data_IF_611217500683
#
_entry.id   IF_611217500683
#
_cell.length_a   1.000
_cell.length_b   1.000
_cell.length_c   1.000
_cell.angle_alpha   90.00
_cell.angle_beta   90.00
_cell.angle_gamma   90.00
#
_symmetry.space_group_name_H-M   'P 1'
#
loop_
_entity.id
_entity.type
_entity.pdbx_description
1 polymer ?
#
# COMPACT_ATOMS: atom_id res chain seq x y z
N UNK A 1 -1.81 0.56 -12.73
CA UNK A 1 -1.58 0.03 -11.71
C UNK A 1 -1.52 1.47 -11.34
N UNK A 2 -1.79 1.69 -9.62
CA UNK A 2 -2.07 2.80 -9.06
C UNK A 2 -0.80 3.24 -8.30
N UNK A 3 -0.29 4.57 -8.79
CA UNK A 3 1.12 5.22 -8.26
C UNK A 3 1.68 5.20 -6.80
N UNK A 4 0.42 4.94 -6.07
CA UNK A 4 0.54 4.36 -4.92
C UNK A 4 1.36 2.69 -3.97
N UNK A 5 0.62 2.18 -5.40
CA UNK A 5 0.91 0.85 -4.67
C UNK A 5 2.71 0.42 -5.45
N UNK A 6 3.36 1.22 -6.40
CA UNK A 6 4.59 1.73 -6.44
C UNK A 6 5.58 2.21 -5.14
N UNK A 7 4.73 2.77 -4.50
CA UNK A 7 5.19 3.36 -3.09
C UNK A 7 5.72 2.63 -1.88
N UNK A 8 5.12 1.17 -1.66
CA UNK A 8 5.05 0.37 -0.66
C UNK A 8 6.30 -0.07 -0.54
N UNK A 9 6.84 0.70 0.86
CA UNK A 9 8.05 0.16 1.16
C UNK A 9 8.57 -0.33 2.79
N UNK A 10 9.26 -1.68 2.66
CA UNK A 10 9.54 -2.46 3.94
C UNK A 10 10.21 -1.36 5.24
N UNK A 11 9.85 -0.98 5.84
CA UNK A 11 10.80 -0.60 6.84
C UNK A 11 11.05 -0.98 8.55
N UNK A 12 12.68 -1.65 8.41
CA UNK A 12 12.57 -2.44 9.76
C UNK A 12 12.09 -1.56 11.20
N UNK A 13 11.54 -1.98 12.04
CA UNK A 13 10.98 -1.35 13.19
C UNK A 13 11.96 -1.10 14.34
N UNK A 14 12.95 -1.89 14.64
CA UNK A 14 13.90 -1.90 15.07
C UNK A 14 13.87 -3.07 16.80
N UNK A 15 12.40 -3.25 16.31
CA UNK A 15 11.41 -4.40 16.99
C UNK A 15 12.20 -6.09 16.65
N UNK A 16 12.52 -7.08 17.52
CA UNK A 16 12.68 -8.16 17.80
C UNK A 16 11.96 -9.60 18.11
N UNK A 17 12.12 -10.33 17.63
CA UNK A 17 10.83 -11.68 18.18
C UNK A 17 11.62 -12.53 17.99
N UNK A 18 11.52 -13.50 19.27
CA UNK A 18 12.57 -15.00 18.96
C UNK A 18 11.19 -16.04 18.72
N UNK A 19 11.71 -16.72 17.69
CA UNK A 19 10.66 -17.55 17.13
C UNK A 19 11.57 -18.92 17.97
N UNK A 20 10.17 -19.79 18.31
CA UNK A 20 11.12 -20.98 18.50
C UNK A 20 10.66 -21.85 17.20
N UNK A 21 12.06 -22.64 17.02
CA UNK A 21 12.31 -23.28 15.83
C UNK A 21 13.03 -24.66 16.26
N UNK A 22 12.35 -25.74 15.93
CA UNK A 22 12.90 -27.37 16.33
C UNK A 22 13.67 -27.64 14.47
N UNK A 23 14.95 -27.61 14.69
CA UNK A 23 15.39 -27.77 13.51
C UNK A 23 15.23 -29.56 13.57
N UNK A 24 14.60 -30.50 12.30
CA UNK A 24 14.52 -31.89 12.28
C UNK A 24 16.41 -32.23 11.63
N UNK A 25 16.95 -33.02 11.83
CA UNK A 25 18.21 -33.28 11.48
C UNK A 25 17.62 -34.84 11.40
N UNK A 26 17.64 -35.12 9.93
CA UNK A 26 17.63 -37.06 9.52
C UNK A 26 19.16 -37.32 9.17
N UNK A 27 19.40 -38.40 10.11
CA UNK A 27 21.10 -39.23 10.00
C UNK A 27 20.33 -40.18 8.81
N UNK A 28 21.12 -41.28 8.54
CA UNK A 28 20.88 -42.09 7.42
C UNK A 28 20.21 -43.15 8.04
N UNK A 29 19.76 -43.70 9.40
CA UNK A 29 19.06 -44.91 10.18
C UNK A 29 18.29 -44.09 10.77
N UNK A 30 17.37 -43.03 11.14
CA UNK A 30 16.36 -42.37 11.83
C UNK A 30 16.39 -40.61 11.68
N UNK A 31 15.38 -40.43 11.96
CA UNK A 31 14.81 -38.84 11.93
C UNK A 31 15.36 -38.78 13.58
N UNK A 32 16.37 -37.65 14.15
CA UNK A 32 16.44 -37.18 15.75
C UNK A 32 16.13 -35.97 15.14
N UNK A 33 15.23 -35.42 16.10
CA UNK A 33 15.09 -34.31 16.49
C UNK A 33 15.85 -33.65 17.67
N UNK A 34 16.29 -32.24 17.44
CA UNK A 34 17.30 -31.33 18.00
C UNK A 34 16.80 -30.63 18.84
N UNK A 35 17.17 -30.32 19.85
CA UNK A 35 16.96 -29.10 21.07
C UNK A 35 16.23 -28.06 20.31
N UNK A 36 15.01 -27.33 20.99
CA UNK A 36 14.26 -25.91 20.86
C UNK A 36 15.27 -25.34 20.55
N UNK A 37 15.95 -24.31 19.13
CA UNK A 37 16.55 -23.18 19.33
C UNK A 37 15.64 -22.45 18.57
N UNK A 38 16.17 -20.99 19.06
CA UNK A 38 15.67 -19.72 19.15
C UNK A 38 16.02 -18.90 17.91
N UNK A 39 15.83 -18.50 17.15
CA UNK A 39 15.59 -17.80 16.23
C UNK A 39 15.37 -16.09 15.98
N UNK A 40 16.35 -15.06 15.89
CA UNK A 40 15.28 -13.52 15.90
C UNK A 40 15.08 -13.19 14.60
N UNK A 41 13.89 -12.84 15.24
CA UNK A 41 12.34 -12.42 14.04
C UNK A 41 12.58 -11.43 13.91
N UNK A 42 12.60 -10.29 13.04
CA UNK A 42 12.34 -9.08 13.13
C UNK A 42 11.26 -8.44 12.28
N UNK A 43 10.76 -7.37 12.83
CA UNK A 43 9.40 -7.06 12.47
C UNK A 43 9.66 -5.81 11.66
N UNK A 44 8.89 -5.70 10.25
CA UNK A 44 9.24 -5.19 9.17
C UNK A 44 7.34 -4.29 9.41
N UNK A 45 7.58 -2.53 9.10
CA UNK A 45 6.68 -1.88 8.99
C UNK A 45 6.26 -1.86 6.84
N UNK A 46 5.11 -2.80 6.44
CA UNK A 46 5.11 -2.31 4.92
C UNK A 46 3.80 -1.89 4.86
N UNK A 47 4.43 -0.55 3.89
CA UNK A 47 3.31 0.49 3.65
C UNK A 47 3.81 1.90 3.28
N UNK A 48 2.73 2.51 2.52
CA UNK A 48 2.98 3.93 2.15
C UNK A 48 3.57 5.11 3.07
N UNK A 49 4.37 6.07 2.71
CA UNK A 49 4.27 7.08 3.62
C UNK A 49 3.63 8.66 2.66
N UNK A 50 2.98 8.96 3.22
CA UNK A 50 2.66 10.21 2.28
C UNK A 50 3.15 11.53 3.36
N UNK A 51 3.78 12.31 2.47
CA UNK A 51 4.10 13.92 3.69
C UNK A 51 3.76 15.09 2.66
N UNK A 52 3.86 16.35 3.52
CA UNK A 52 3.68 17.34 2.53
C UNK A 52 4.69 18.05 3.09
N UNK A 53 5.57 19.01 2.58
CA UNK A 53 6.54 19.77 3.65
C UNK A 53 6.42 20.75 2.64
N UNK A 54 6.29 22.49 3.40
CA UNK A 54 5.70 23.97 2.91
C UNK A 54 6.77 24.57 4.18
N UNK A 55 6.39 25.97 3.74
CA UNK A 55 7.44 26.77 4.79
C UNK A 55 6.09 28.00 5.33
N UNK A 56 5.87 28.80 6.15
CA UNK A 56 4.89 29.45 7.31
C UNK A 56 6.10 30.26 7.84
N UNK A 57 5.50 31.64 7.75
CA UNK A 57 6.52 32.88 8.29
C UNK A 57 5.34 33.06 9.57
N UNK A 58 3.93 32.73 10.20
CA UNK A 58 3.40 32.80 10.78
C UNK A 58 2.65 31.71 11.22
N UNK A 59 2.28 31.28 12.43
CA UNK A 59 1.09 30.47 13.31
C UNK A 59 0.52 30.00 12.10
N UNK A 60 -0.08 31.45 11.89
CA UNK A 60 -1.85 31.57 11.39
C UNK A 60 -1.51 31.12 9.66
N UNK A 61 -0.69 30.96 9.05
CA UNK A 61 -0.26 30.50 8.07
C UNK A 61 -0.09 28.66 7.71
N UNK A 62 -0.18 27.96 9.24
CA UNK A 62 0.21 26.94 9.32
C UNK A 62 -1.13 25.75 8.94
N UNK A 63 -2.10 26.86 9.11
CA UNK A 63 -3.51 26.45 9.12
C UNK A 63 -3.90 26.28 7.29
N UNK A 64 -3.68 27.65 6.80
CA UNK A 64 -3.49 26.89 5.07
C UNK A 64 -2.76 26.08 5.03
N UNK A 65 -1.50 25.77 5.03
CA UNK A 65 -0.46 24.76 4.58
C UNK A 65 -0.80 23.43 5.22
N UNK A 66 -1.71 23.25 6.26
CA UNK A 66 -2.85 22.09 6.72
C UNK A 66 -3.66 21.89 5.99
N UNK A 67 -4.18 23.03 5.27
CA UNK A 67 -5.10 22.74 3.82
C UNK A 67 -5.15 22.43 3.25
N UNK A 68 -3.26 23.15 2.40
CA UNK A 68 -3.11 22.07 1.36
C UNK A 68 -2.81 20.93 1.16
N UNK A 69 -1.74 20.53 2.26
CA UNK A 69 -1.03 19.58 2.83
C UNK A 69 -2.21 18.21 2.58
N UNK A 70 -3.76 18.25 3.23
CA UNK A 70 -4.63 17.58 3.28
C UNK A 70 -4.95 17.61 1.45
N UNK A 71 -5.54 18.17 0.53
CA UNK A 71 -5.51 18.59 -0.95
C UNK A 71 -4.88 17.72 -1.54
N UNK A 72 -3.55 17.66 -1.11
CA UNK A 72 -2.64 17.04 -1.75
C UNK A 72 -2.20 15.88 -1.59
N UNK A 73 -2.30 15.08 -0.51
CA UNK A 73 -2.70 13.93 -0.18
C UNK A 73 -3.52 13.06 -0.92
N UNK A 74 -4.80 14.05 -0.75
CA UNK A 74 -6.07 13.45 -1.86
C UNK A 74 -5.92 13.25 -2.92
N UNK A 75 -5.21 14.33 -3.81
CA UNK A 75 -4.86 14.50 -5.21
C UNK A 75 -3.90 13.27 -5.62
N UNK A 76 -3.16 12.77 -4.73
CA UNK A 76 -2.06 11.60 -4.74
C UNK A 76 -2.32 10.46 -4.43
N UNK A 77 -3.77 10.81 -3.73
CA UNK A 77 -4.45 9.20 -3.32
C UNK A 77 -5.34 8.80 -4.53
N UNK A 78 -5.94 10.09 -4.77
CA UNK A 78 -7.13 9.31 -5.75
C UNK A 78 -7.50 10.43 -7.44
N UNK A 79 -6.07 11.04 -7.09
CA UNK A 79 -6.21 11.91 -8.76
C UNK A 79 -6.29 10.92 -9.36
N UNK A 80 -5.54 9.66 -9.82
CA UNK A 80 -5.14 9.41 -10.86
C UNK A 80 -6.85 8.63 -11.38
N UNK A 81 -7.59 8.47 -10.59
CA UNK A 81 -8.97 7.18 -10.45
C UNK A 81 -9.95 9.03 -11.59
N UNK A 82 -9.58 10.40 -11.45
CA UNK A 82 -10.59 11.38 -11.69
C UNK A 82 -10.43 11.03 -13.21
N UNK A 83 -9.97 10.32 -13.94
CA UNK A 83 -10.17 10.71 -15.22
C UNK A 83 -10.72 9.54 -16.01
N UNK A 84 -10.64 8.38 -15.33
CA UNK A 84 -11.12 6.85 -15.34
C UNK A 84 -12.97 7.26 -14.53
N UNK A 85 -13.03 7.94 -13.65
CA UNK A 85 -14.41 7.55 -13.14
C UNK A 85 -15.54 8.95 -14.16
N UNK A 86 -14.73 9.99 -14.79
CA UNK A 86 -15.30 10.65 -15.53
C UNK A 86 -15.53 9.72 -16.96
N UNK A 87 -14.60 8.64 -17.50
CA UNK A 87 -15.27 7.92 -18.27
C UNK A 87 -16.23 7.21 -18.20
N UNK A 88 -16.50 6.45 -17.17
CA UNK A 88 -17.39 5.43 -16.61
C UNK A 88 -18.81 6.35 -16.63
N UNK A 89 -18.44 7.66 -16.19
CA UNK A 89 -20.36 8.18 -16.26
C UNK A 89 -20.50 8.76 -17.13
N UNK A 90 -19.31 8.55 -18.53
CA UNK A 90 -19.95 9.48 -19.77
C UNK A 90 -19.89 8.57 -20.46
N UNK A 91 -19.82 7.21 -20.30
CA UNK A 91 -20.11 5.65 -21.05
C UNK A 91 -21.61 5.26 -20.58
N UNK A 92 -21.77 5.90 -19.16
CA UNK A 92 -23.14 5.48 -18.55
C UNK A 92 -24.28 6.59 -18.96
N UNK A 93 -24.03 7.94 -19.16
CA UNK A 93 -24.91 8.60 -19.64
C UNK A 93 -25.22 8.26 -21.53
N UNK A 94 -24.01 7.89 -22.03
CA UNK A 94 -24.57 7.35 -23.73
C UNK A 94 -25.44 6.04 -23.43
N UNK A 95 -26.14 5.38 -22.25
CA UNK A 95 -26.50 4.42 -22.28
C UNK A 95 -25.61 2.71 -23.04
N UNK A 96 -24.22 3.22 -23.02
CA UNK A 96 -23.36 1.94 -23.51
C UNK A 96 -23.17 1.37 -22.33
N UNK A 97 -23.73 0.48 -21.98
CA UNK A 97 -23.46 -0.37 -20.53
C UNK A 97 -22.49 -1.42 -20.59
N UNK A 98 -22.33 -1.75 -22.23
CA UNK A 98 -20.90 -2.83 -22.36
C UNK A 98 -19.58 -2.11 -21.71
N UNK A 99 -19.48 -0.75 -22.51
CA UNK A 99 -18.04 -0.21 -22.16
C UNK A 99 -17.98 0.27 -20.34
N UNK A 100 -19.55 0.76 -20.13
CA UNK A 100 -19.61 1.33 -18.61
C UNK A 100 -18.96 -0.19 -17.98
N UNK A 101 -19.21 -1.27 -18.09
CA UNK A 101 -18.74 -2.06 -16.90
C UNK A 101 -17.27 -2.76 -17.48
N UNK A 102 -16.98 -2.39 -19.04
CA UNK A 102 -15.71 -2.86 -19.32
C UNK A 102 -14.45 -1.73 -18.47
N UNK A 103 -14.88 -0.44 -18.27
CA UNK A 103 -14.34 0.23 -17.85
C UNK A 103 -14.35 0.17 -15.91
N UNK A 104 -15.26 0.16 -15.53
CA UNK A 104 -15.01 -0.55 -14.18
C UNK A 104 -14.35 -1.37 -13.52
N UNK A 105 -14.73 -2.71 -14.66
CA UNK A 105 -13.73 -3.91 -14.64
C UNK A 105 -12.05 -3.66 -14.66
N UNK A 106 -11.93 -2.21 -15.28
CA UNK A 106 -10.67 -2.38 -15.51
C UNK A 106 -9.71 -0.99 -14.61
N UNK A 107 -11.02 -0.20 -13.66
CA UNK A 107 -10.68 0.71 -12.68
C UNK A 107 -10.40 0.00 -11.73
N UNK A 108 -11.06 -0.99 -11.28
CA UNK A 108 -11.03 -2.10 -10.35
C UNK A 108 -9.60 -2.80 -10.14
N UNK A 109 -9.08 -3.19 -11.67
CA UNK A 109 -7.52 -4.06 -11.75
C UNK A 109 -7.06 -3.18 -11.05
N UNK A 110 -6.73 -1.83 -11.69
CA UNK A 110 -5.88 -0.94 -11.35
C UNK A 110 -5.64 -0.09 -9.98
N UNK A 111 -7.02 -0.15 -9.36
CA UNK A 111 -7.21 0.41 -7.82
C UNK A 111 -6.40 -0.95 -7.07
N UNK A 112 -6.54 -2.17 -6.69
CA UNK A 112 -6.19 -3.33 -6.50
C UNK A 112 -4.89 -3.93 -6.83
N UNK A 113 -4.37 -3.88 -7.97
CA UNK A 113 -3.53 -4.51 -8.61
C UNK A 113 -3.53 -5.77 -8.97
N UNK A 114 -5.14 -5.83 -9.43
CA UNK A 114 -5.74 -7.45 -9.43
C UNK A 114 -5.11 -7.43 -11.01
N UNK A 115 -4.39 -8.46 -11.43
CA UNK A 115 -4.36 -9.29 -13.25
C UNK A 115 -5.28 -10.87 -13.30
#
# INVERSE_FOLDING_TARGET
>A
MSKLLDKIEAVQTGRMKLDEFTPVVVIEDGVAFADVMWEPMHEYRVGVHLGFSGFARTTEEITHLKTQAKRMIIEEVFGEFRKPMYEVRHAIMCGDRGRARDLLDHLFNDMFGVK
#
